data_IF_720532417870
#
_entry.id   IF_720532417870
#
_cell.length_a   1.000
_cell.length_b   1.000
_cell.length_c   1.000
_cell.angle_alpha   90.00
_cell.angle_beta   90.00
_cell.angle_gamma   90.00
#
_symmetry.space_group_name_H-M   'P 1'
#
loop_
_entity.id
_entity.type
_entity.pdbx_description
1 polymer ?
#
# COMPACT_ATOMS: atom_id res chain seq x y z
N UNK A 1 29.56 -52.05 10.65
CA UNK A 1 29.19 -50.92 10.09
C UNK A 1 29.84 -49.60 11.13
N UNK A 2 30.80 -49.12 11.36
CA UNK A 2 31.95 -48.67 12.05
C UNK A 2 31.06 -47.30 13.10
N UNK A 3 31.83 -47.12 13.76
CA UNK A 3 31.41 -46.08 15.03
C UNK A 3 31.47 -44.77 14.37
N UNK A 4 32.18 -44.56 13.54
CA UNK A 4 32.85 -43.46 13.19
C UNK A 4 32.01 -42.74 12.05
N UNK A 5 31.24 -44.39 10.76
CA UNK A 5 30.85 -43.76 10.43
C UNK A 5 28.74 -43.32 10.23
N UNK A 6 28.69 -43.64 11.35
CA UNK A 6 27.36 -43.33 12.00
C UNK A 6 27.36 -41.74 12.22
N UNK A 7 28.53 -41.29 13.45
CA UNK A 7 28.59 -39.93 13.23
C UNK A 7 28.97 -38.64 11.81
N UNK A 8 30.12 -39.31 11.42
CA UNK A 8 30.01 -38.26 9.24
C UNK A 8 28.75 -38.21 8.93
N UNK A 9 27.56 -39.22 8.93
CA UNK A 9 26.29 -39.13 8.78
C UNK A 9 25.29 -37.94 9.50
N UNK A 10 25.56 -38.42 10.80
CA UNK A 10 24.67 -37.55 11.42
C UNK A 10 25.49 -36.20 11.35
N UNK A 11 26.58 -35.99 11.46
CA UNK A 11 27.08 -34.58 11.25
C UNK A 11 26.61 -33.69 9.90
N UNK A 12 26.51 -34.84 9.04
CA UNK A 12 25.62 -34.31 7.51
C UNK A 12 24.67 -33.81 7.74
N UNK A 13 23.79 -34.37 8.05
CA UNK A 13 22.46 -34.54 8.76
C UNK A 13 21.85 -32.95 9.14
N UNK A 14 22.80 -33.02 10.29
CA UNK A 14 22.78 -31.11 11.00
C UNK A 14 23.02 -30.26 9.96
N UNK A 15 24.24 -30.53 9.48
CA UNK A 15 24.44 -29.42 8.65
C UNK A 15 23.56 -29.39 7.12
N UNK A 16 22.95 -29.93 6.62
CA UNK A 16 22.00 -29.92 5.73
C UNK A 16 20.87 -29.44 6.40
N UNK A 17 20.54 -29.59 7.64
CA UNK A 17 19.10 -29.14 8.55
C UNK A 17 19.14 -27.41 8.74
N UNK A 18 20.65 -27.27 9.10
CA UNK A 18 21.06 -26.15 9.84
C UNK A 18 21.21 -24.64 8.53
N UNK A 19 21.48 -25.85 7.32
CA UNK A 19 21.45 -25.01 5.81
C UNK A 19 20.13 -24.65 5.79
N UNK A 20 19.29 -25.37 5.34
CA UNK A 20 17.40 -25.55 5.47
C UNK A 20 17.05 -24.49 6.08
N UNK A 21 17.59 -24.03 7.26
CA UNK A 21 16.88 -23.46 8.55
C UNK A 21 16.91 -22.30 8.29
N UNK A 22 18.74 -21.62 7.88
CA UNK A 22 19.25 -20.28 7.44
C UNK A 22 18.44 -19.97 6.26
N UNK A 23 17.84 -20.85 5.10
CA UNK A 23 17.21 -20.26 3.72
C UNK A 23 15.73 -20.22 4.29
N UNK A 24 15.33 -20.98 5.06
CA UNK A 24 14.30 -20.61 5.45
C UNK A 24 13.72 -19.26 5.83
N UNK A 25 14.64 -18.91 6.99
CA UNK A 25 14.62 -18.17 7.78
C UNK A 25 15.03 -16.59 6.89
N UNK A 26 15.77 -16.72 5.76
CA UNK A 26 15.90 -16.13 4.55
C UNK A 26 14.88 -15.25 4.06
N UNK A 27 13.93 -16.77 3.12
CA UNK A 27 12.99 -16.82 2.61
C UNK A 27 11.81 -16.25 3.37
N UNK A 28 11.55 -15.98 4.77
CA UNK A 28 10.61 -15.36 5.62
C UNK A 28 10.80 -13.96 5.37
N UNK A 29 12.04 -13.49 5.86
CA UNK A 29 12.48 -12.44 5.66
C UNK A 29 11.77 -11.27 4.12
N UNK A 30 12.35 -11.71 3.03
CA UNK A 30 11.80 -11.73 1.87
C UNK A 30 10.49 -11.47 1.70
N UNK A 31 10.04 -12.52 1.91
CA UNK A 31 8.22 -12.34 2.41
C UNK A 31 7.79 -11.10 2.91
N UNK A 32 8.66 -10.83 4.44
CA UNK A 32 8.05 -9.84 5.44
C UNK A 32 8.07 -8.59 4.09
N UNK A 33 9.73 -8.35 3.18
CA UNK A 33 10.07 -7.03 2.85
C UNK A 33 9.19 -7.14 1.49
N UNK A 34 8.89 -8.07 0.54
CA UNK A 34 7.49 -8.42 -0.20
C UNK A 34 6.30 -7.51 0.20
N UNK A 35 6.03 -7.94 1.50
CA UNK A 35 4.11 -7.48 1.82
C UNK A 35 4.28 -6.05 2.08
N UNK A 36 5.55 -5.28 3.03
CA UNK A 36 5.92 -4.04 2.93
C UNK A 36 5.95 -3.47 1.58
N UNK A 37 6.44 -3.71 0.55
CA UNK A 37 6.35 -2.91 -0.56
C UNK A 37 5.05 -3.12 -1.38
N UNK A 38 4.21 -4.44 -1.50
CA UNK A 38 2.84 -4.54 -1.90
C UNK A 38 1.91 -3.69 -1.07
N UNK A 39 1.86 -3.37 0.19
CA UNK A 39 1.55 -2.82 1.02
C UNK A 39 1.42 -0.75 0.79
N UNK A 40 2.86 -0.82 0.19
CA UNK A 40 3.15 0.99 -0.23
C UNK A 40 2.47 0.65 -1.67
N UNK A 41 2.27 -0.11 -2.62
CA UNK A 41 1.96 0.20 -3.58
C UNK A 41 0.30 -0.15 -3.48
N UNK A 42 -0.32 -0.86 -2.30
CA UNK A 42 -1.49 -0.23 -2.29
C UNK A 42 -1.99 1.06 -1.81
N UNK A 43 -1.59 1.36 -1.19
CA UNK A 43 -1.38 2.98 -0.27
C UNK A 43 -1.31 3.80 -1.89
N UNK A 44 -0.11 4.03 -2.58
CA UNK A 44 -0.38 4.33 -3.96
C UNK A 44 -1.95 4.31 -4.44
N UNK A 45 -2.49 3.38 -4.77
CA UNK A 45 -3.12 2.76 -5.25
C UNK A 45 -4.56 3.66 -4.90
N UNK A 46 -4.29 3.70 -3.54
CA UNK A 46 -5.90 4.50 -2.90
C UNK A 46 -5.63 6.08 -2.88
N UNK A 47 -4.56 6.59 -3.69
CA UNK A 47 -4.30 8.20 -3.77
C UNK A 47 -4.94 8.47 -5.46
N UNK A 48 -5.20 7.52 -6.36
CA UNK A 48 -5.33 7.25 -7.63
C UNK A 48 -6.59 8.15 -7.78
N UNK A 49 -7.08 8.59 -9.04
CA UNK A 49 -8.50 8.87 -9.37
C UNK A 49 -9.25 7.77 -10.02
N UNK A 50 -9.01 6.75 -9.46
CA UNK A 50 -9.45 5.58 -10.62
C UNK A 50 -9.94 4.90 -8.97
N UNK A 51 -10.22 4.84 -7.71
CA UNK A 51 -10.84 4.32 -6.56
C UNK A 51 -11.21 2.94 -7.13
N UNK A 52 -10.76 2.04 -6.56
CA UNK A 52 -10.98 0.57 -7.64
C UNK A 52 -12.44 0.83 -7.71
N UNK A 53 -12.72 0.11 -8.61
CA UNK A 53 -14.51 0.73 -9.03
C UNK A 53 -14.95 -0.49 -8.40
N UNK A 54 -15.92 -0.49 -7.42
CA UNK A 54 -16.61 -1.45 -6.67
C UNK A 54 -17.75 -1.67 -7.54
N UNK A 55 -17.84 -2.95 -8.21
CA UNK A 55 -18.86 -3.55 -8.88
C UNK A 55 -19.38 -4.43 -8.28
N UNK A 56 -20.14 -4.25 -7.33
CA UNK A 56 -20.79 -5.24 -6.29
C UNK A 56 -20.07 -5.56 -5.60
N UNK A 57 -21.29 -6.40 -4.37
CA UNK A 57 -20.96 -6.39 -2.47
C UNK A 57 -20.02 -7.06 -2.58
N UNK A 58 -20.55 -8.41 -3.68
CA UNK A 58 -19.96 -9.98 -3.86
C UNK A 58 -18.74 -9.81 -4.99
N UNK A 59 -18.46 -8.84 -5.10
CA UNK A 59 -17.03 -9.10 -6.11
C UNK A 59 -15.76 -8.37 -5.41
N UNK A 60 -14.65 -9.05 -5.68
CA UNK A 60 -13.44 -8.66 -4.91
C UNK A 60 -12.89 -7.31 -6.37
N UNK A 61 -11.84 -6.26 -5.20
CA UNK A 61 -11.68 -5.07 -5.75
C UNK A 61 -10.95 -5.35 -6.89
N UNK A 62 -11.08 -5.33 -8.41
CA UNK A 62 -10.04 -4.99 -9.36
C UNK A 62 -8.59 -4.48 -9.19
N UNK A 63 -7.85 -4.77 -8.53
CA UNK A 63 -6.55 -4.11 -8.26
C UNK A 63 -6.07 -3.50 -9.94
N UNK A 64 -5.72 -2.51 -9.91
CA UNK A 64 -4.44 -2.14 -11.19
C UNK A 64 -3.45 -2.88 -11.32
N UNK A 65 -2.76 -3.48 -12.45
CA UNK A 65 -1.77 -3.99 -12.27
C UNK A 65 -0.80 -3.33 -11.85
N UNK A 66 0.97 -3.68 -11.61
CA UNK A 66 2.16 -3.16 -11.15
C UNK A 66 2.52 -1.75 -11.54
N UNK A 67 2.38 -2.35 -13.20
CA UNK A 67 3.03 -1.46 -14.06
C UNK A 67 2.06 -0.44 -14.11
N UNK A 68 0.61 -0.56 -14.33
CA UNK A 68 -0.56 0.47 -14.44
C UNK A 68 -0.92 1.28 -13.10
N UNK A 69 -0.39 1.06 -12.14
CA UNK A 69 -0.49 1.93 -10.66
C UNK A 69 0.64 2.88 -11.15
N UNK A 70 1.85 2.30 -11.31
CA UNK A 70 3.30 3.16 -11.68
C UNK A 70 2.66 4.56 -12.71
N UNK A 71 2.17 3.94 -14.17
CA UNK A 71 1.83 5.01 -15.10
C UNK A 71 0.92 5.76 -14.98
N UNK A 72 0.10 5.14 -14.32
CA UNK A 72 -1.07 6.11 -13.90
C UNK A 72 -0.40 7.63 -12.85
N UNK A 73 0.37 6.89 -11.76
CA UNK A 73 0.50 7.73 -10.88
C UNK A 73 1.89 8.92 -11.54
N UNK A 74 2.65 7.96 -12.95
CA UNK A 74 3.10 9.20 -12.85
C UNK A 74 2.59 10.69 -13.82
N UNK A 75 1.58 9.74 -14.75
CA UNK A 75 0.25 10.82 -15.76
C UNK A 75 -0.24 11.41 -14.64
N UNK A 76 -1.00 11.04 -13.37
CA UNK A 76 -1.31 11.95 -12.39
C UNK A 76 -0.29 13.32 -11.67
N UNK A 77 0.90 13.10 -11.35
CA UNK A 77 1.75 14.24 -11.04
C UNK A 77 1.78 15.20 -12.42
N UNK A 78 1.86 14.53 -13.02
CA UNK A 78 2.21 15.70 -14.58
C UNK A 78 0.82 16.42 -14.70
N UNK A 79 -0.52 15.70 -14.12
CA UNK A 79 -1.84 16.51 -14.62
C UNK A 79 -1.73 17.85 -13.62
N UNK A 80 -1.63 17.24 -12.26
CA UNK A 80 -1.65 17.95 -11.22
C UNK A 80 -0.09 19.05 -11.35
N UNK A 81 0.57 18.58 -11.90
CA UNK A 81 1.92 19.59 -11.84
C UNK A 81 0.98 20.65 -13.29
N UNK A 82 0.64 20.09 -14.65
CA UNK A 82 -0.07 21.24 -15.04
C UNK A 82 -0.48 21.96 -14.82
N UNK A 83 -1.86 21.48 -14.42
CA UNK A 83 -3.02 22.61 -13.32
C UNK A 83 -2.14 23.64 -12.47
N UNK A 84 -1.47 23.46 -11.53
CA UNK A 84 -0.81 24.24 -10.69
C UNK A 84 -0.06 25.20 -11.19
N UNK A 85 0.47 25.09 -12.26
CA UNK A 85 1.11 25.86 -13.51
C UNK A 85 0.16 26.74 -14.39
N UNK A 86 -1.11 26.11 -14.80
CA UNK A 86 -1.97 27.22 -15.36
C UNK A 86 -2.59 27.71 -14.61
N UNK A 87 -2.45 27.29 -12.97
CA UNK A 87 -3.71 28.09 -12.19
C UNK A 87 -4.92 28.05 -12.76
N UNK A 88 -5.76 27.40 -13.51
CA UNK A 88 -6.76 27.17 -14.07
C UNK A 88 -7.25 25.83 -14.10
N UNK A 89 -8.21 25.51 -14.04
CA UNK A 89 -8.92 23.82 -14.21
C UNK A 89 -8.63 23.54 -15.41
N UNK A 90 -8.44 22.14 -16.10
CA UNK A 90 -7.58 21.56 -16.88
C UNK A 90 -9.27 20.64 -17.48
N UNK A 91 -9.00 21.38 -18.95
CA UNK A 91 -10.63 20.66 -19.24
C UNK A 91 -10.14 19.12 -19.21
N UNK A 92 -11.64 18.60 -19.36
CA UNK A 92 -11.61 17.17 -19.05
C UNK A 92 -11.45 16.19 -20.07
N UNK A 93 -11.71 16.30 -21.40
CA UNK A 93 -10.67 15.61 -22.03
C UNK A 93 -9.00 15.59 -21.92
N UNK A 94 -8.74 16.75 -21.76
CA UNK A 94 -7.09 16.95 -22.01
C UNK A 94 -7.00 16.00 -20.65
N UNK A 95 -7.58 16.03 -19.32
CA UNK A 95 -7.21 15.19 -18.22
C UNK A 95 -7.39 14.00 -18.34
N UNK A 96 -8.09 13.64 -19.42
CA UNK A 96 -8.53 12.22 -19.50
C UNK A 96 -7.64 11.26 -20.40
N UNK A 97 -6.92 12.22 -21.66
CA UNK A 97 -6.37 11.93 -22.34
C UNK A 97 -4.39 11.62 -21.75
N UNK A 98 -4.24 12.70 -21.32
CA UNK A 98 -3.20 12.11 -20.05
C UNK A 98 -3.07 11.33 -19.21
N UNK A 99 -4.12 11.28 -18.69
CA UNK A 99 -4.22 10.33 -17.26
C UNK A 99 -3.90 8.62 -17.90
N UNK A 100 -4.94 8.63 -18.73
CA UNK A 100 -5.07 7.40 -19.16
C UNK A 100 -3.38 6.72 -20.52
N UNK A 101 -2.60 7.76 -20.88
CA UNK A 101 -1.72 7.56 -21.59
C UNK A 101 -1.01 6.17 -20.88
N UNK A 102 -0.74 5.10 -21.78
CA UNK A 102 0.09 4.14 -21.49
C UNK A 102 -0.54 2.93 -20.44
N UNK A 103 -1.87 3.51 -20.62
CA UNK A 103 -2.84 2.09 -19.42
C UNK A 103 -3.22 1.00 -20.82
N UNK A 104 -4.08 -0.07 -20.22
CA UNK A 104 -4.37 -1.19 -20.89
C UNK A 104 -5.74 -0.19 -21.56
N UNK A 105 -6.28 -0.81 -22.86
CA UNK A 105 -7.79 -0.52 -23.07
C UNK A 105 -8.97 -0.44 -22.33
N UNK A 106 -9.16 -1.65 -21.33
CA UNK A 106 -9.84 -1.59 -20.42
C UNK A 106 -9.71 -0.91 -19.08
N UNK A 107 -8.33 -0.39 -18.76
CA UNK A 107 -7.97 0.83 -17.78
C UNK A 107 -8.43 2.52 -18.32
N UNK A 108 -8.23 2.27 -19.23
CA UNK A 108 -8.39 3.35 -19.99
C UNK A 108 -10.20 3.57 -20.03
N UNK A 109 -10.57 2.87 -20.50
CA UNK A 109 -12.43 2.85 -20.42
C UNK A 109 -12.69 3.28 -19.11
N UNK A 110 -12.48 2.22 -18.13
CA UNK A 110 -12.72 2.48 -16.58
C UNK A 110 -12.66 3.87 -15.89
N UNK A 111 -11.32 4.34 -16.76
CA UNK A 111 -10.89 5.84 -16.42
C UNK A 111 -11.75 7.03 -17.07
N UNK A 112 -12.48 6.79 -18.43
CA UNK A 112 -12.89 7.78 -19.05
C UNK A 112 -14.37 7.32 -18.52
N UNK A 113 -15.06 6.39 -18.02
CA UNK A 113 -16.19 5.96 -17.61
C UNK A 113 -16.24 6.95 -16.07
N UNK A 114 -15.26 6.72 -14.88
CA UNK A 114 -15.18 7.37 -13.68
C UNK A 114 -15.17 8.51 -13.89
N UNK A 115 -14.65 9.25 -14.64
CA UNK A 115 -14.46 10.84 -14.54
C UNK A 115 -15.60 11.39 -15.48
N UNK A 116 -16.31 10.75 -16.16
CA UNK A 116 -17.81 11.21 -16.61
C UNK A 116 -18.63 11.02 -15.91
N UNK A 117 -18.51 9.63 -14.76
CA UNK A 117 -20.05 9.60 -13.65
C UNK A 117 -19.47 10.88 -13.10
N UNK A 118 -17.81 11.18 -12.61
CA UNK A 118 -17.96 12.33 -11.34
C UNK A 118 -18.39 13.49 -11.95
N UNK A 119 -18.20 13.68 -13.25
CA UNK A 119 -18.73 15.27 -13.15
C UNK A 119 -20.39 15.41 -13.82
N UNK A 120 -21.16 14.03 -13.54
CA UNK A 120 -22.38 14.02 -13.54
C UNK A 120 -22.92 14.68 -12.54
N UNK A 121 -22.08 13.74 -11.46
CA UNK A 121 -22.25 14.33 -9.66
C UNK A 121 -22.27 16.14 -9.32
N UNK A 122 -21.16 16.65 -10.02
CA UNK A 122 -20.89 18.04 -10.30
C UNK A 122 -22.36 18.94 -11.01
N UNK A 123 -22.67 18.20 -11.85
CA UNK A 123 -23.85 18.76 -12.62
C UNK A 123 -25.18 18.75 -11.32
N UNK A 124 -25.44 17.95 -10.74
CA UNK A 124 -26.54 17.36 -10.17
C UNK A 124 -26.19 18.08 -8.69
N UNK A 125 -25.00 18.82 -8.36
CA UNK A 125 -24.73 19.18 -6.60
C UNK A 125 -24.92 20.31 -6.39
N UNK A 126 -25.95 21.04 -7.92
CA UNK A 126 -25.40 22.92 -7.43
C UNK A 126 -26.99 23.28 -6.71
N UNK A 127 -27.52 22.25 -5.49
CA UNK A 127 -28.54 22.61 -4.75
C UNK A 127 -28.65 21.85 -3.36
N UNK A 128 -26.97 21.95 -2.88
CA UNK A 128 -26.95 22.02 -1.53
C UNK A 128 -25.71 23.09 -1.23
N UNK A 129 -25.84 24.08 -1.41
CA UNK A 129 -25.43 25.21 -0.32
C UNK A 129 -26.71 26.12 0.40
N UNK A 130 -27.59 25.78 1.06
CA UNK A 130 -27.80 26.44 2.08
C UNK A 130 -27.80 26.01 3.33
N UNK A 131 -26.77 26.25 4.16
CA UNK A 131 -26.56 25.74 5.37
C UNK A 131 -25.84 26.89 6.15
N UNK A 132 -25.84 28.16 6.85
CA UNK A 132 -24.90 28.73 7.44
C UNK A 132 -24.05 27.41 8.52
N UNK A 133 -23.44 26.96 8.70
CA UNK A 133 -22.69 26.16 9.93
C UNK A 133 -21.78 26.99 10.40
N UNK A 134 -22.09 27.37 11.57
CA UNK A 134 -21.27 28.69 11.97
C UNK A 134 -19.60 27.50 12.72
N UNK A 135 -18.64 28.14 12.44
CA UNK A 135 -17.45 27.26 12.65
C UNK A 135 -17.04 27.23 14.09
N UNK A 136 -18.02 27.60 15.18
CA UNK A 136 -17.42 28.11 16.24
C UNK A 136 -17.56 26.89 17.37
N UNK A 137 -18.29 26.08 17.29
CA UNK A 137 -18.59 25.21 18.19
C UNK A 137 -18.77 24.02 18.16
N UNK A 138 -17.36 23.21 18.02
CA UNK A 138 -17.39 21.77 17.84
C UNK A 138 -16.42 21.31 18.51
N UNK A 139 -15.89 21.16 20.08
CA UNK A 139 -14.68 20.60 20.80
C UNK A 139 -13.55 19.73 19.73
N UNK A 140 -12.49 19.86 20.05
CA UNK A 140 -11.72 19.10 19.57
C UNK A 140 -11.61 17.50 19.52
N UNK A 141 -12.42 16.93 18.95
CA UNK A 141 -12.46 15.71 18.73
C UNK A 141 -12.52 14.94 16.69
N UNK A 142 -11.33 14.49 17.00
CA UNK A 142 -10.89 14.14 15.33
C UNK A 142 -11.58 12.85 14.69
N UNK A 143 -13.04 13.22 14.39
CA UNK A 143 -14.05 12.07 14.18
C UNK A 143 -13.21 11.57 12.30
N UNK A 144 -12.45 11.15 12.49
CA UNK A 144 -11.88 10.23 10.80
C UNK A 144 -12.50 8.84 11.11
N UNK A 145 -13.38 8.28 9.66
CA UNK A 145 -14.05 7.23 9.87
C UNK A 145 -13.06 6.15 9.36
N UNK A 146 -11.66 6.26 9.45
CA UNK A 146 -10.76 5.29 8.81
C UNK A 146 -9.57 6.56 9.77
N UNK A 147 -9.04 5.62 10.36
CA UNK A 147 -8.14 6.71 11.80
C UNK A 147 -6.76 7.28 11.02
N UNK A 148 -6.82 8.38 11.14
CA UNK A 148 -5.56 8.93 10.98
C UNK A 148 -4.59 8.94 11.81
N UNK A 149 -3.78 8.13 11.74
CA UNK A 149 -2.42 8.48 12.37
C UNK A 149 -1.26 8.23 11.52
N UNK A 150 -0.57 9.50 11.63
CA UNK A 150 0.91 9.33 10.67
C UNK A 150 1.21 9.60 9.22
N UNK A 151 0.32 10.62 8.69
CA UNK A 151 0.84 11.22 7.08
C UNK A 151 2.33 11.81 7.41
N UNK A 152 2.62 12.58 8.19
CA UNK A 152 4.08 12.90 8.05
C UNK A 152 4.55 12.79 9.28
N UNK A 153 5.40 11.95 10.20
CA UNK A 153 6.56 12.28 10.82
C UNK A 153 7.58 13.01 10.78
N UNK A 154 8.38 14.16 10.87
CA UNK A 154 9.95 14.73 10.86
C UNK A 154 10.42 13.58 11.56
N UNK A 155 11.58 13.89 10.69
CA UNK A 155 12.97 13.04 11.25
C UNK A 155 13.01 12.75 12.78
N UNK A 156 12.62 11.73 13.15
CA UNK A 156 13.15 12.00 14.72
C UNK A 156 13.73 10.21 15.17
N UNK A 157 15.02 10.40 14.94
CA UNK A 157 15.83 9.15 15.65
C UNK A 157 15.64 8.68 16.63
N UNK A 158 15.14 7.56 17.22
CA UNK A 158 15.69 6.87 18.07
C UNK A 158 14.90 5.25 18.71
N UNK A 159 14.97 4.06 18.25
CA UNK A 159 14.64 3.30 19.21
C UNK A 159 13.33 2.24 19.34
N UNK A 160 13.79 0.93 18.64
CA UNK A 160 12.55 -0.02 19.41
C UNK A 160 11.08 -0.54 18.62
N UNK A 161 11.02 -1.65 18.65
CA UNK A 161 10.10 -2.00 17.64
C UNK A 161 8.76 -2.84 18.39
N UNK A 162 8.09 -2.82 17.10
CA UNK A 162 6.84 -3.60 17.50
C UNK A 162 5.54 -3.71 17.67
N UNK A 163 4.54 -3.74 16.92
CA UNK A 163 3.15 -3.97 17.60
C UNK A 163 2.90 -4.94 16.18
N UNK A 164 2.67 -6.26 16.57
CA UNK A 164 1.23 -6.75 16.07
C UNK A 164 1.37 -8.08 16.58
N UNK A 165 -0.05 -8.36 17.25
CA UNK A 165 -0.35 -9.31 18.24
C UNK A 165 0.13 -10.77 17.84
N UNK A 166 1.15 -11.44 18.54
CA UNK A 166 0.87 -12.89 18.26
C UNK A 166 -0.43 -13.96 19.79
N UNK A 167 -1.08 -14.18 19.14
CA UNK A 167 -1.96 -15.17 20.13
C UNK A 167 -0.60 -16.35 20.62
N UNK A 168 -0.42 -16.38 21.86
CA UNK A 168 0.03 -17.54 22.26
C UNK A 168 0.32 -19.05 22.10
N UNK A 169 1.70 -19.10 21.90
CA UNK A 169 2.17 -20.00 22.33
C UNK A 169 3.52 -20.41 22.08
N UNK A 170 4.28 -20.79 23.75
CA UNK A 170 5.53 -20.46 24.13
C UNK A 170 6.76 -21.12 23.42
N UNK A 171 7.85 -20.01 23.24
CA UNK A 171 8.97 -20.81 23.30
C UNK A 171 10.22 -19.50 22.85
N UNK A 172 10.21 -18.69 23.81
CA UNK A 172 10.82 -17.71 23.81
C UNK A 172 12.57 -18.38 24.65
N UNK A 173 13.51 -18.51 24.03
CA UNK A 173 14.81 -18.64 24.54
C UNK A 173 16.11 -19.01 23.81
N UNK A 174 16.17 -18.49 22.79
CA UNK A 174 17.60 -18.36 22.37
C UNK A 174 18.24 -17.12 20.97
N UNK A 175 18.22 -15.83 22.14
CA UNK A 175 18.41 -14.48 21.39
C UNK A 175 19.24 -14.29 22.90
N UNK A 176 20.18 -14.49 23.07
CA UNK A 176 21.70 -14.22 23.74
C UNK A 176 22.49 -15.61 24.29
N UNK A 177 23.40 -15.51 23.25
CA UNK A 177 24.79 -15.78 23.81
C UNK A 177 25.16 -16.64 22.69
N UNK A 178 26.27 -15.73 21.80
CA UNK A 178 27.49 -16.15 21.07
C UNK A 178 27.92 -14.87 20.31
N UNK A 179 28.38 -13.49 21.03
CA UNK A 179 29.34 -12.41 21.08
C UNK A 179 30.66 -12.63 21.95
N UNK A 180 31.29 -13.23 22.23
CA UNK A 180 32.45 -13.11 22.72
C UNK A 180 33.22 -14.20 22.15
N UNK A 181 34.78 -13.57 21.82
CA UNK A 181 36.25 -14.33 21.64
C UNK A 181 35.78 -15.53 21.10
#
# INVERSE_FOLDING_TARGET
MNRSDKNSRREHKIRIYKKKLRRNKANARERNRMHGLNAALDILRSCMPLQQTFVDITSTPQKLSKIETLRLAANYITVLSQMLKEEQPMDIERYIKILSKNLSQSTSNLLAASVMRNSAYNFLGENIHNSNVDYKDMGAGCFSPYGCSNYWPACRINTEPFCYSFDGNDNSRYWNSDRSY
#
